data_IF_185162465924
#
_entry.id   IF_185162465924
#
_cell.length_a   1.000
_cell.length_b   1.000
_cell.length_c   1.000
_cell.angle_alpha   90.00
_cell.angle_beta   90.00
_cell.angle_gamma   90.00
#
_symmetry.space_group_name_H-M   'P 1'
#
loop_
_entity.id
_entity.type
_entity.pdbx_description
1 polymer ?
#
# COMPACT_ATOMS: atom_id res chain seq x y z
N UNK A 1 16.78 7.38 -6.26
CA UNK A 1 16.95 8.50 -6.33
C UNK A 1 15.73 9.17 -5.63
N UNK A 2 16.47 10.33 -4.91
CA UNK A 2 15.27 10.95 -3.64
C UNK A 2 15.19 12.31 -4.46
N UNK A 3 14.07 12.39 -4.54
CA UNK A 3 13.40 13.60 -5.32
C UNK A 3 13.65 14.74 -3.92
N UNK A 4 14.84 15.86 -4.33
CA UNK A 4 14.77 16.89 -3.64
C UNK A 4 13.85 17.82 -4.24
N UNK A 5 12.53 18.25 -3.32
CA UNK A 5 12.28 19.52 -3.27
C UNK A 5 12.41 20.65 -2.23
N UNK A 6 12.74 21.63 -2.53
CA UNK A 6 12.95 22.90 -1.93
C UNK A 6 11.57 23.34 -0.86
N UNK A 7 11.59 23.38 0.16
CA UNK A 7 10.92 23.91 1.29
C UNK A 7 9.73 22.83 1.55
N UNK A 8 9.18 22.66 3.00
CA UNK A 8 8.23 22.09 3.29
C UNK A 8 8.05 20.65 3.50
N UNK A 9 7.50 19.71 5.10
CA UNK A 9 7.04 18.59 5.64
C UNK A 9 7.75 17.49 4.33
N UNK A 10 8.97 16.69 5.07
CA UNK A 10 9.22 15.52 4.86
C UNK A 10 7.91 14.73 4.21
N UNK A 11 7.69 14.44 3.25
CA UNK A 11 6.76 13.33 3.07
C UNK A 11 6.86 12.13 3.72
N UNK A 12 6.27 11.43 4.26
CA UNK A 12 6.15 9.97 5.02
C UNK A 12 6.09 9.10 3.74
N UNK A 13 7.07 8.05 3.87
CA UNK A 13 7.40 7.06 2.98
C UNK A 13 5.73 6.51 2.83
N UNK A 14 5.44 6.17 3.78
CA UNK A 14 3.88 5.44 4.15
C UNK A 14 2.91 5.90 3.21
N UNK A 15 2.76 7.52 3.22
CA UNK A 15 1.87 8.20 2.14
C UNK A 15 2.45 7.92 0.89
N UNK A 16 3.57 7.99 0.53
CA UNK A 16 4.40 7.86 -0.73
C UNK A 16 3.94 6.67 -1.29
N UNK A 17 4.51 5.42 -0.82
CA UNK A 17 3.94 4.03 -1.15
C UNK A 17 2.29 3.83 -1.20
N UNK A 18 1.67 4.22 -0.17
CA UNK A 18 -0.11 3.88 -0.35
C UNK A 18 -0.72 4.78 -1.41
N UNK A 19 -0.17 6.39 -1.90
CA UNK A 19 -0.74 7.01 -2.84
C UNK A 19 0.23 6.08 -3.63
N UNK A 20 1.00 5.63 -4.51
CA UNK A 20 1.56 4.99 -5.52
C UNK A 20 0.70 3.59 -5.71
N UNK A 21 0.76 2.89 -4.89
CA UNK A 21 -0.04 1.90 -5.05
C UNK A 21 -1.58 2.37 -5.55
N UNK A 22 -2.08 3.25 -4.91
CA UNK A 22 -3.54 3.44 -5.30
C UNK A 22 -3.85 3.32 -6.44
N UNK A 23 -2.83 4.85 -6.52
CA UNK A 23 -3.03 5.07 -8.52
C UNK A 23 -2.57 4.34 -9.24
N UNK A 24 -1.83 3.67 -9.08
CA UNK A 24 -1.40 2.45 -9.91
C UNK A 24 -2.75 0.97 -9.97
N UNK A 25 -3.29 0.52 -9.05
CA UNK A 25 -4.54 0.62 -8.98
C UNK A 25 -5.71 0.77 -9.66
N UNK A 26 -5.59 2.19 -9.48
CA UNK A 26 -6.80 2.86 -10.10
C UNK A 26 -6.67 2.82 -11.57
N UNK A 27 -4.91 3.31 -12.24
CA UNK A 27 -4.95 2.95 -13.57
C UNK A 27 -5.49 2.11 -13.88
N UNK A 28 -4.83 0.66 -13.43
CA UNK A 28 -5.19 -0.27 -13.97
C UNK A 28 -6.81 -1.00 -14.01
N UNK A 29 -7.80 -0.58 -13.01
CA UNK A 29 -9.17 -0.66 -12.89
C UNK A 29 -9.76 0.16 -14.21
N UNK A 30 -9.07 1.25 -14.33
CA UNK A 30 -9.74 2.31 -15.37
C UNK A 30 -9.38 1.56 -16.95
N UNK A 31 -7.85 1.04 -17.03
CA UNK A 31 -7.46 0.10 -17.88
C UNK A 31 -8.49 -0.72 -18.16
N UNK A 32 -8.61 -1.58 -17.25
CA UNK A 32 -9.72 -2.83 -17.49
C UNK A 32 -11.31 -2.67 -17.62
N UNK A 33 -11.95 -1.17 -17.02
CA UNK A 33 -13.32 -1.06 -17.10
C UNK A 33 -13.91 -0.44 -18.29
N UNK A 34 -12.27 0.92 -18.60
CA UNK A 34 -12.76 1.81 -19.74
C UNK A 34 -12.10 1.84 -21.14
N UNK A 35 -11.34 0.72 -20.75
CA UNK A 35 -10.51 0.54 -22.18
C UNK A 35 -9.03 1.47 -21.98
N UNK A 36 -8.76 2.47 -21.27
CA UNK A 36 -8.48 4.02 -20.93
C UNK A 36 -6.50 3.45 -21.24
N UNK A 37 -6.13 3.36 -22.11
CA UNK A 37 -4.71 2.62 -22.10
C UNK A 37 -3.61 4.03 -21.60
N UNK A 38 -3.67 4.56 -20.86
CA UNK A 38 -2.52 6.02 -20.77
C UNK A 38 -1.29 5.47 -19.64
N UNK A 39 -0.53 5.71 -20.22
CA UNK A 39 1.16 5.31 -19.74
C UNK A 39 0.92 5.60 -18.32
N UNK A 40 1.89 4.35 -17.46
CA UNK A 40 1.87 4.13 -15.96
C UNK A 40 2.93 5.25 -15.44
N UNK A 41 3.84 5.78 -16.43
CA UNK A 41 4.23 6.79 -15.92
C UNK A 41 3.96 8.25 -15.92
N UNK A 42 2.85 8.17 -16.46
CA UNK A 42 1.52 9.64 -16.06
C UNK A 42 1.30 9.23 -14.82
N UNK A 43 1.08 9.01 -13.94
CA UNK A 43 0.98 9.21 -12.42
C UNK A 43 2.42 9.63 -11.73
N UNK A 44 3.18 10.03 -12.05
CA UNK A 44 4.51 10.32 -11.47
C UNK A 44 4.36 11.46 -11.16
N UNK A 45 3.98 12.64 -12.04
CA UNK A 45 3.43 13.90 -11.70
C UNK A 45 2.14 13.67 -10.71
N UNK A 46 1.19 13.13 -10.64
CA UNK A 46 0.58 13.26 -9.68
C UNK A 46 0.50 12.99 -8.09
N UNK A 47 1.68 11.80 -8.14
CA UNK A 47 2.11 11.25 -6.89
C UNK A 47 2.05 12.35 -5.25
N UNK A 48 3.09 13.10 -5.61
CA UNK A 48 2.92 14.46 -4.35
C UNK A 48 2.01 15.17 -4.57
N UNK A 49 1.06 15.61 -5.63
CA UNK A 49 -0.46 16.50 -4.93
C UNK A 49 -1.68 15.04 -4.47
N UNK A 50 -1.55 14.45 -4.60
CA UNK A 50 -2.48 13.54 -3.87
C UNK A 50 -1.42 12.72 -2.66
N UNK A 51 -0.31 12.66 -2.57
CA UNK A 51 0.05 12.62 -0.85
C UNK A 51 -0.27 13.58 -0.35
N UNK A 52 -0.10 14.58 -0.65
CA UNK A 52 -0.32 16.16 0.31
C UNK A 52 -1.49 16.38 0.28
N UNK A 53 -2.76 16.00 -0.55
CA UNK A 53 -4.11 15.64 -0.13
C UNK A 53 -4.62 15.05 0.71
N UNK A 54 -4.00 13.40 0.85
CA UNK A 54 -4.11 12.71 1.89
C UNK A 54 -4.07 13.02 3.15
N UNK A 55 -2.43 13.84 3.40
CA UNK A 55 -2.44 14.38 4.55
C UNK A 55 -2.92 15.53 5.32
N UNK A 56 -3.48 16.34 4.18
CA UNK A 56 -4.79 16.98 5.01
C UNK A 56 -5.95 16.48 5.06
N UNK A 57 -6.33 15.63 4.40
CA UNK A 57 -7.53 14.98 5.06
C UNK A 57 -7.47 14.23 6.14
N UNK A 58 -6.49 13.88 6.35
CA UNK A 58 -5.99 12.76 7.28
C UNK A 58 -5.62 13.19 9.14
N UNK A 59 -5.44 14.98 8.25
CA UNK A 59 -5.35 15.52 9.54
C UNK A 59 -6.62 15.93 10.14
N UNK A 60 -7.93 16.42 8.90
CA UNK A 60 -8.94 16.74 9.20
C UNK A 60 -9.61 15.69 10.18
N UNK A 61 -9.81 14.31 8.96
CA UNK A 61 -10.28 13.32 9.71
C UNK A 61 -10.11 13.15 11.17
N UNK A 62 -8.49 12.99 11.74
CA UNK A 62 -8.35 13.51 13.45
C UNK A 62 -9.71 13.93 14.41
N UNK A 63 -9.86 15.44 13.57
CA UNK A 63 -11.11 15.54 14.04
C UNK A 63 -12.46 15.54 14.34
N UNK A 64 -12.74 14.50 13.13
CA UNK A 64 -14.35 14.08 13.08
C UNK A 64 -14.32 12.66 13.97
N UNK A 65 -13.64 12.36 13.91
CA UNK A 65 -13.55 10.67 14.54
C UNK A 65 -13.62 10.81 15.81
N UNK A 66 -13.60 12.05 16.21
CA UNK A 66 -14.41 12.16 18.12
C UNK A 66 -15.98 11.59 18.13
N UNK A 67 -16.09 12.11 16.82
CA UNK A 67 -18.17 11.85 16.54
C UNK A 67 -18.40 10.71 16.07
N UNK A 68 -19.37 9.48 16.49
CA UNK A 68 -19.63 8.46 15.96
C UNK A 68 -19.47 7.67 14.81
N UNK A 69 -18.89 6.67 15.23
CA UNK A 69 -19.11 5.18 14.50
C UNK A 69 -18.00 3.95 15.34
N UNK A 70 -18.25 4.09 16.45
CA UNK A 70 -17.34 3.16 16.97
C UNK A 70 -17.94 1.52 17.22
N UNK A 71 -18.65 1.23 17.37
CA UNK A 71 -18.73 -0.64 17.75
C UNK A 71 -19.36 -1.32 16.69
N UNK A 72 -19.63 -1.12 15.82
CA UNK A 72 -20.02 -2.25 14.56
C UNK A 72 -18.98 -2.88 13.63
N UNK A 73 -17.89 -1.78 13.47
CA UNK A 73 -17.30 -2.22 12.70
C UNK A 73 -15.85 -2.43 13.39
N UNK A 74 -15.67 -2.81 14.58
CA UNK A 74 -14.54 -3.00 15.35
C UNK A 74 -13.47 -4.36 15.11
N UNK A 75 -15.11 -5.31 14.52
CA UNK A 75 -14.30 -7.15 14.29
C UNK A 75 -13.80 -7.01 12.58
N UNK A 76 -13.92 -6.60 11.73
CA UNK A 76 -13.66 -6.55 10.19
C UNK A 76 -12.30 -5.14 9.95
N UNK A 77 -11.88 -4.38 11.28
CA UNK A 77 -11.17 -3.65 11.17
C UNK A 77 -9.58 -3.70 11.31
N UNK A 78 -8.20 -4.08 10.40
CA UNK A 78 -6.83 -4.33 10.88
C UNK A 78 -7.06 -4.09 12.26
N UNK A 79 -6.50 -4.60 13.26
CA UNK A 79 -6.00 -4.10 14.24
C UNK A 79 -4.30 -4.25 14.37
N UNK A 80 -3.31 -2.86 14.99
CA UNK A 80 -2.23 -3.24 15.40
C UNK A 80 -2.31 -4.45 16.03
N UNK A 81 -0.50 -4.96 16.26
CA UNK A 81 -0.27 -5.56 17.06
C UNK A 81 -0.19 -5.33 18.38
N UNK A 82 -0.13 -6.02 19.68
CA UNK A 82 0.70 -5.77 20.69
C UNK A 82 1.33 -4.74 21.28
N UNK A 83 2.04 -3.79 21.91
CA UNK A 83 3.05 -3.52 22.18
C UNK A 83 4.28 -3.95 22.53
N UNK A 84 5.59 -3.59 21.64
CA UNK A 84 6.75 -4.25 21.23
C UNK A 84 6.60 -5.42 20.23
N UNK A 85 5.73 -5.37 19.41
CA UNK A 85 5.21 -6.06 18.44
C UNK A 85 5.43 -5.41 17.15
N UNK A 86 6.12 -6.07 16.00
CA UNK A 86 5.68 -5.97 14.22
C UNK A 86 4.73 -6.80 13.28
N UNK A 87 3.52 -6.49 13.15
CA UNK A 87 3.19 -7.05 12.49
C UNK A 87 3.35 -7.22 10.78
N UNK A 88 3.74 -8.39 10.63
CA UNK A 88 4.46 -8.25 8.91
C UNK A 88 3.01 -9.08 7.86
N UNK A 89 2.25 -8.49 6.99
CA UNK A 89 1.20 -8.67 6.21
C UNK A 89 1.79 -8.60 5.05
N UNK A 90 1.56 -10.23 4.20
CA UNK A 90 2.18 -10.53 3.29
C UNK A 90 0.84 -10.82 2.27
N UNK A 91 1.37 -10.67 0.77
CA UNK A 91 0.28 -10.92 -0.07
C UNK A 91 1.26 -11.65 -1.40
N UNK A 92 0.58 -12.54 -2.03
CA UNK A 92 0.91 -12.86 -3.79
C UNK A 92 0.05 -12.68 -4.78
N UNK A 93 0.54 -12.63 -5.76
CA UNK A 93 0.45 -12.21 -6.97
C UNK A 93 0.29 -13.25 -8.02
N UNK A 94 -0.33 -13.54 -9.10
CA UNK A 94 -0.13 -14.63 -9.62
C UNK A 94 -0.87 -14.43 -11.39
N UNK A 95 0.06 -14.30 -12.29
CA UNK A 95 -0.50 -13.61 -13.71
C UNK A 95 -0.94 -15.30 -14.11
N UNK A 96 -2.50 -15.22 -14.49
CA UNK A 96 -3.05 -16.93 -15.40
C UNK A 96 -2.45 -16.80 -16.56
N UNK A 97 -2.01 -15.81 -17.56
CA UNK A 97 -1.57 -16.07 -19.02
C UNK A 97 -0.31 -16.30 -19.27
N UNK A 98 0.87 -15.72 -18.45
CA UNK A 98 2.49 -15.92 -18.33
C UNK A 98 2.89 -17.18 -17.15
N UNK A 99 1.74 -17.55 -16.33
CA UNK A 99 2.12 -18.16 -15.10
C UNK A 99 3.22 -17.26 -13.65
N UNK A 100 3.53 -16.17 -14.40
CA UNK A 100 4.23 -15.44 -13.11
C UNK A 100 3.72 -15.35 -11.89
N UNK A 101 4.87 -15.34 -11.39
CA UNK A 101 4.53 -15.25 -9.75
C UNK A 101 5.52 -13.86 -9.56
N UNK A 102 4.47 -13.44 -8.20
CA UNK A 102 5.54 -12.27 -7.08
C UNK A 102 4.76 -12.03 -6.01
N UNK A 103 5.84 -11.82 -5.19
CA UNK A 103 4.93 -12.17 -3.84
C UNK A 103 5.27 -10.39 -3.16
N UNK A 104 4.83 -9.56 -1.89
CA UNK A 104 5.28 -8.39 -1.31
C UNK A 104 4.99 -8.44 0.04
N UNK A 105 4.81 -7.64 0.91
CA UNK A 105 4.57 -7.67 2.21
C UNK A 105 4.84 -6.39 2.76
N UNK A 106 4.38 -5.87 4.24
CA UNK A 106 4.49 -4.54 4.69
C UNK A 106 4.52 -5.16 6.26
N UNK A 107 5.52 -4.54 7.34
CA UNK A 107 6.18 -4.83 8.04
C UNK A 107 5.19 -3.34 9.12
N UNK A 108 4.53 -3.65 9.97
CA UNK A 108 3.95 -1.94 10.68
C UNK A 108 4.38 -2.13 12.35
N UNK A 109 4.48 -1.19 12.94
CA UNK A 109 4.70 -1.43 14.54
C UNK A 109 3.49 -1.56 15.54
N UNK A 110 3.19 -1.18 16.17
CA UNK A 110 2.16 -1.69 17.22
C UNK A 110 1.30 -0.46 17.28
N UNK A 111 1.86 0.92 16.80
CA UNK A 111 0.70 1.87 16.68
C UNK A 111 0.24 1.57 15.49
N UNK A 112 0.56 0.62 14.26
CA UNK A 112 0.15 0.69 13.19
C UNK A 112 0.95 1.86 12.07
N UNK A 113 2.27 2.27 12.32
CA UNK A 113 2.99 2.83 11.75
C UNK A 113 4.20 2.09 10.87
N UNK A 114 4.33 2.48 9.17
CA UNK A 114 4.85 1.70 8.32
C UNK A 114 6.25 1.73 8.79
N UNK A 115 6.62 0.58 8.89
CA UNK A 115 8.52 0.12 9.12
C UNK A 115 9.03 -0.07 8.02
N UNK A 116 8.81 -1.23 7.02
CA UNK A 116 9.36 -1.06 5.53
C UNK A 116 8.59 -2.19 5.26
N UNK A 117 8.77 -2.12 3.41
CA UNK A 117 8.02 -3.45 2.79
C UNK A 117 8.76 -4.07 1.59
N UNK A 118 8.37 -5.06 1.27
CA UNK A 118 9.02 -5.47 0.34
C UNK A 118 8.16 -6.15 -1.24
N UNK A 119 8.77 -5.93 -2.23
CA UNK A 119 8.25 -6.77 -3.31
C UNK A 119 9.40 -7.44 -4.06
N UNK A 120 8.70 -9.22 -4.46
CA UNK A 120 9.96 -9.72 -5.30
C UNK A 120 9.07 -10.25 -6.44
N UNK A 121 9.47 -10.21 -7.39
CA UNK A 121 9.36 -11.37 -8.45
C UNK A 121 10.18 -12.93 -7.88
N UNK A 122 9.37 -13.84 -8.58
CA UNK A 122 9.26 -15.40 -8.16
C UNK A 122 9.13 -16.18 -9.51
N UNK A 123 9.35 -15.45 -10.64
CA UNK A 123 9.36 -16.23 -11.83
C UNK A 123 7.96 -17.00 -12.20
N UNK A 124 8.13 -18.45 -12.55
CA UNK A 124 7.12 -19.12 -13.19
C UNK A 124 6.22 -20.20 -11.94
N UNK A 125 5.04 -20.08 -11.57
CA UNK A 125 4.61 -21.01 -10.68
C UNK A 125 3.23 -20.99 -10.09
N UNK A 126 2.73 -20.92 -9.31
CA UNK A 126 1.19 -20.90 -8.67
C UNK A 126 0.43 -20.27 -7.97
N UNK A 127 -0.48 -19.63 -7.77
CA UNK A 127 -0.64 -18.98 -6.19
C UNK A 127 -0.67 -19.40 -4.51
N UNK A 128 -0.67 -20.23 -4.72
CA UNK A 128 -0.43 -21.16 -3.30
C UNK A 128 1.53 -20.70 -3.29
N UNK A 129 2.05 -21.06 -4.41
CA UNK A 129 3.86 -20.93 -4.17
C UNK A 129 4.34 -19.32 -4.00
N UNK A 130 3.30 -18.37 -4.81
CA UNK A 130 3.02 -16.81 -4.58
C UNK A 130 2.72 -16.65 -2.74
N UNK A 131 2.00 -17.09 -2.19
CA UNK A 131 1.45 -16.82 -1.21
C UNK A 131 2.54 -17.42 0.16
N UNK A 132 3.50 -18.56 -0.27
CA UNK A 132 4.16 -19.45 0.94
C UNK A 132 5.47 -18.34 0.75
N UNK A 133 6.05 -18.42 -0.68
CA UNK A 133 7.34 -17.63 -0.10
C UNK A 133 6.80 -15.87 0.17
N UNK A 134 5.72 -15.41 0.13
CA UNK A 134 5.68 -14.04 0.94
C UNK A 134 5.61 -14.08 2.52
N UNK A 135 5.30 -15.11 2.55
CA UNK A 135 5.32 -15.64 4.24
C UNK A 135 6.79 -16.03 4.23
N UNK A 136 7.65 -16.94 4.13
CA UNK A 136 8.69 -17.08 3.75
C UNK A 136 9.64 -15.74 4.34
N UNK A 137 9.86 -15.26 3.67
CA UNK A 137 10.18 -13.91 3.63
C UNK A 137 10.29 -12.76 4.11
N UNK A 138 9.42 -12.76 5.08
CA UNK A 138 8.75 -12.25 6.37
C UNK A 138 8.77 -12.81 7.73
N UNK A 139 9.16 -14.41 7.94
CA UNK A 139 9.59 -14.85 9.00
C UNK A 139 11.24 -14.67 9.20
#
# INVERSE_FOLDING_TARGET
MRIQTYSHVSIPDTYLFAVSCWLLWKRRNDWIFNSNNRNNLDIIPTIDAHVRFVMEASSLNSVINFVSMNEIFREYKWNPPDEGWIKFNTDGSYNLNSSDICCGGVARDYNGNWIAGFLRKLGRGDVLSAKLWGTWFTL
#
